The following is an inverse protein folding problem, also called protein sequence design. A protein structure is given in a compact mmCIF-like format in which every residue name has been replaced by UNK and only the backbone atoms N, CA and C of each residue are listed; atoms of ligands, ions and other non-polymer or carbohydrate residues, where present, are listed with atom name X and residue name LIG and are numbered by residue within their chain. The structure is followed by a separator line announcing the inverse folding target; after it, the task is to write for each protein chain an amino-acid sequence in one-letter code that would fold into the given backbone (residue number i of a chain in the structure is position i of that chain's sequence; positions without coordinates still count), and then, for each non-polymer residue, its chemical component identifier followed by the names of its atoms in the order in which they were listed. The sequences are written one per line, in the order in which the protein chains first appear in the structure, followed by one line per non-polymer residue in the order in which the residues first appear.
data_IF_853469541838
#
_entry.id   IF_853469541838
#
_cell.length_a   1.000
_cell.length_b   1.000
_cell.length_c   1.000
_cell.angle_alpha   90.00
_cell.angle_beta   90.00
_cell.angle_gamma   90.00
#
_symmetry.space_group_name_H-M   'P 1'
#
loop_
_entity.id
_entity.type
_entity.pdbx_description
1 polymer ?
#
# COMPACT_ATOMS: atom_id res chain seq x y z
N UNK A 1 -21.92 24.24 11.19
CA UNK A 1 -21.32 24.44 9.90
C UNK A 1 -19.96 23.15 10.54
N UNK A 2 -19.36 22.96 11.21
CA UNK A 2 -18.03 22.49 11.23
C UNK A 2 -18.85 20.62 11.14
N UNK A 3 -19.76 20.66 12.00
CA UNK A 3 -20.16 19.24 12.62
C UNK A 3 -20.85 18.51 11.10
N UNK A 4 -21.70 19.80 10.78
CA UNK A 4 -21.85 18.89 9.46
C UNK A 4 -21.24 18.83 8.43
N UNK A 5 -20.62 19.52 8.01
CA UNK A 5 -18.75 19.17 7.62
C UNK A 5 -18.01 18.07 7.82
N UNK A 6 -18.30 17.75 9.13
CA UNK A 6 -17.36 16.51 9.76
C UNK A 6 -18.32 14.95 9.29
N UNK A 7 -19.37 15.36 9.34
CA UNK A 7 -20.57 14.41 9.16
C UNK A 7 -20.58 13.70 7.61
N UNK A 8 -20.31 14.87 6.70
CA UNK A 8 -20.29 14.73 5.44
C UNK A 8 -18.66 14.00 4.40
N UNK A 9 -17.47 14.02 5.32
CA UNK A 9 -16.30 14.11 5.00
C UNK A 9 -16.23 12.67 5.88
N UNK A 10 -16.06 12.48 7.01
CA UNK A 10 -16.29 11.45 7.42
C UNK A 10 -16.82 10.06 6.29
N UNK A 11 -16.17 9.10 6.37
CA UNK A 11 -16.26 7.80 5.80
C UNK A 11 -16.12 6.36 6.86
N UNK A 12 -15.99 5.57 6.79
CA UNK A 12 -15.36 4.48 7.31
C UNK A 12 -14.34 4.44 8.35
N UNK A 13 -14.31 3.79 8.82
CA UNK A 13 -13.17 3.52 9.97
C UNK A 13 -12.53 5.42 10.73
N UNK A 14 -12.93 6.61 10.31
CA UNK A 14 -12.70 7.27 11.16
C UNK A 14 -13.65 8.05 11.95
N UNK A 15 -13.45 9.08 12.78
CA UNK A 15 -14.45 9.91 13.55
C UNK A 15 -13.94 11.35 13.64
N UNK A 16 -14.61 12.31 13.80
CA UNK A 16 -14.16 13.55 14.42
C UNK A 16 -14.72 14.20 15.57
N UNK A 17 -13.85 15.09 16.01
CA UNK A 17 -13.91 15.37 17.69
C UNK A 17 -15.35 15.94 17.90
N UNK A 18 -15.66 16.22 19.12
CA UNK A 18 -16.77 16.89 19.59
C UNK A 18 -16.64 17.45 20.64
N UNK A 19 -16.98 18.55 21.03
CA UNK A 19 -17.90 19.68 20.51
C UNK A 19 -16.48 20.32 19.48
N UNK A 20 -16.66 20.69 18.49
CA UNK A 20 -15.87 21.57 17.96
C UNK A 20 -15.01 22.55 18.51
N UNK A 21 -13.49 22.97 18.26
CA UNK A 21 -13.23 24.00 19.10
C UNK A 21 -12.64 25.13 18.08
N UNK A 22 -13.02 26.45 18.55
CA UNK A 22 -12.52 27.52 17.88
C UNK A 22 -13.54 27.41 16.38
N UNK A 23 -14.36 26.70 16.08
CA UNK A 23 -14.70 26.45 14.67
C UNK A 23 -14.42 25.33 14.30
N UNK A 24 -13.33 24.72 14.24
CA UNK A 24 -12.48 23.56 13.69
C UNK A 24 -13.21 22.14 14.39
N UNK A 25 -13.10 21.30 13.65
CA UNK A 25 -13.04 19.74 14.14
C UNK A 25 -11.69 19.61 13.34
N UNK A 26 -11.22 18.56 14.64
CA UNK A 26 -9.92 17.02 13.99
C UNK A 26 -10.84 16.02 13.07
N UNK A 27 -10.70 15.35 12.37
CA UNK A 27 -10.49 13.82 11.98
C UNK A 27 -9.87 12.99 12.58
N UNK A 28 -9.93 11.88 13.45
CA UNK A 28 -9.08 11.08 13.38
C UNK A 28 -9.60 9.63 13.50
N UNK A 29 -8.54 8.56 13.16
CA UNK A 29 -8.46 7.03 12.81
C UNK A 29 -9.26 6.16 14.16
N UNK A 30 -10.08 5.58 13.23
CA UNK A 30 -10.83 4.85 14.61
C UNK A 30 -10.44 3.43 14.85
N UNK A 31 -9.09 3.06 13.96
CA UNK A 31 -8.75 1.75 14.11
C UNK A 31 -7.14 2.27 12.64
N UNK A 32 -6.36 0.86 13.53
CA UNK A 32 -5.23 0.84 12.20
C UNK A 32 -5.71 0.31 10.61
N UNK A 33 -5.80 0.98 9.53
CA UNK A 33 -5.87 0.63 8.82
C UNK A 33 -5.79 1.50 7.37
N UNK A 34 -5.87 1.25 6.41
CA UNK A 34 -5.48 1.65 5.20
C UNK A 34 -5.76 3.14 4.90
N UNK A 35 -5.40 4.06 5.14
CA UNK A 35 -6.25 5.86 4.75
C UNK A 35 -6.31 5.91 2.98
N UNK A 36 -7.25 6.31 2.77
CA UNK A 36 -8.10 6.93 1.86
C UNK A 36 -8.15 7.96 1.70
N UNK A 37 -8.23 9.26 1.02
CA UNK A 37 -8.64 10.67 1.11
C UNK A 37 -9.28 10.65 -0.53
N UNK A 38 -10.20 10.88 -1.23
CA UNK A 38 -10.55 11.21 -2.26
C UNK A 38 -9.79 12.93 -3.06
N UNK A 39 -8.95 12.61 -3.24
CA UNK A 39 -7.93 14.28 -3.79
C UNK A 39 -9.12 15.00 -4.30
N UNK A 40 -10.18 14.07 -5.52
CA UNK A 40 -10.99 15.09 -6.51
C UNK A 40 -11.76 16.01 -5.47
N UNK A 41 -12.63 15.21 -4.51
CA UNK A 41 -13.38 16.36 -3.71
C UNK A 41 -13.22 16.97 -2.81
N UNK A 42 -11.78 16.77 -2.17
CA UNK A 42 -11.20 17.55 -1.18
C UNK A 42 -10.94 18.84 -1.79
N UNK A 43 -10.25 18.43 -3.23
CA UNK A 43 -9.88 19.52 -4.25
C UNK A 43 -11.02 20.62 -4.34
N UNK A 44 -12.28 20.08 -5.20
CA UNK A 44 -13.15 20.69 -5.11
C UNK A 44 -14.18 21.67 -4.42
N UNK A 45 -14.16 20.78 -3.17
CA UNK A 45 -14.81 21.41 -1.84
C UNK A 45 -13.63 22.55 -1.17
N UNK A 46 -12.52 21.94 -1.23
CA UNK A 46 -11.92 23.54 -1.13
C UNK A 46 -11.96 24.56 -1.37
N UNK A 47 -11.53 24.52 -2.93
CA UNK A 47 -12.15 25.53 -4.22
C UNK A 47 -13.56 26.01 -4.07
N UNK A 48 -14.67 25.73 -2.97
CA UNK A 48 -15.39 26.98 -2.95
C UNK A 48 -14.79 28.08 -2.34
N UNK A 49 -14.03 28.23 -1.36
CA UNK A 49 -13.41 29.17 -0.83
C UNK A 49 -14.07 29.78 0.59
N UNK A 50 -14.93 28.96 1.00
CA UNK A 50 -15.28 29.15 2.57
C UNK A 50 -14.77 28.62 3.46
N UNK A 51 -14.91 26.76 2.74
CA UNK A 51 -14.80 25.83 3.59
C UNK A 51 -12.76 25.70 3.69
N UNK A 52 -12.14 25.22 4.86
CA UNK A 52 -11.06 24.87 4.61
C UNK A 52 -10.67 23.65 5.27
N UNK A 53 -10.49 22.53 4.48
CA UNK A 53 -10.14 20.38 5.05
C UNK A 53 -8.76 20.42 4.10
N UNK A 54 -7.94 20.39 5.29
CA UNK A 54 -6.58 19.93 5.10
C UNK A 54 -6.22 18.86 5.64
N UNK A 55 -6.03 17.94 5.20
CA UNK A 55 -5.05 15.95 5.57
C UNK A 55 -3.74 15.99 5.23
N UNK A 56 -3.56 14.92 6.33
CA UNK A 56 -2.16 14.39 6.14
C UNK A 56 -2.11 13.60 4.48
N UNK A 57 -0.77 13.12 4.10
CA UNK A 57 -1.36 11.93 2.80
C UNK A 57 -1.77 11.34 2.93
N UNK A 58 -2.77 10.88 2.04
CA UNK A 58 -3.52 9.17 1.43
C UNK A 58 -2.58 7.79 1.73
N UNK A 59 -3.11 7.15 1.23
CA UNK A 59 -2.32 5.75 0.43
C UNK A 59 -1.31 5.47 1.85
N UNK A 60 -1.48 5.62 2.89
CA UNK A 60 -0.26 4.43 4.25
C UNK A 60 -1.37 4.14 5.21
N UNK A 61 -0.88 3.29 5.79
CA UNK A 61 -1.43 3.11 7.01
C UNK A 61 -1.50 3.89 8.11
N UNK A 62 -2.50 4.15 8.69
CA UNK A 62 -2.12 4.87 10.27
C UNK A 62 -2.84 3.99 11.44
N UNK A 63 -2.76 4.46 12.36
CA UNK A 63 -3.21 4.06 13.77
C UNK A 63 -4.00 4.15 14.53
N UNK A 64 -5.12 3.76 15.83
CA UNK A 64 -6.17 4.55 15.90
C UNK A 64 -5.40 5.51 16.90
N UNK A 65 -6.49 6.26 16.75
CA UNK A 65 -6.12 8.04 17.43
C UNK A 65 -4.91 8.91 17.08
N UNK A 66 -4.68 8.30 15.24
CA UNK A 66 -4.05 9.20 14.49
C UNK A 66 -4.63 10.45 14.11
N UNK A 67 -4.31 11.67 14.26
CA UNK A 67 -4.93 12.94 13.73
C UNK A 67 -4.85 12.75 12.04
N UNK A 68 -6.15 12.61 11.35
CA UNK A 68 -5.97 12.34 9.83
C UNK A 68 -5.98 13.70 9.75
N UNK A 69 -7.03 14.86 9.71
CA UNK A 69 -7.27 16.08 9.06
C UNK A 69 -7.66 16.68 10.05
N UNK A 70 -7.63 18.33 9.46
CA UNK A 70 -8.86 19.44 9.98
C UNK A 70 -9.48 19.98 9.44
N UNK A 71 -10.50 20.07 9.78
CA UNK A 71 -11.72 21.39 9.40
C UNK A 71 -12.40 22.47 9.71
N UNK A 72 -12.50 23.64 8.93
CA UNK A 72 -13.11 24.49 9.47
C UNK A 72 -13.54 25.70 8.04
N UNK A 73 -14.86 26.18 8.98
CA UNK A 73 -15.07 27.37 7.74
C UNK A 73 -14.44 28.51 8.15
N UNK A 74 -13.87 28.75 6.85
CA UNK A 74 -13.18 30.58 6.88
C UNK A 74 -13.58 31.67 7.33
N UNK A 75 -15.20 31.88 6.85
CA UNK A 75 -15.34 32.90 7.26
C UNK A 75 -16.24 32.79 8.76
N UNK A 76 -16.40 33.80 10.00
CA UNK A 76 -17.47 33.49 11.20
C UNK A 76 -18.39 32.97 10.93
N UNK A 77 -19.21 33.41 9.77
CA UNK A 77 -20.63 33.10 9.62
C UNK A 77 -20.62 32.53 8.22
N UNK A 78 -21.58 31.37 7.92
CA UNK A 78 -22.02 30.91 6.30
C UNK A 78 -23.36 30.82 6.34
N UNK A 79 -23.74 31.44 5.06
CA UNK A 79 -24.97 31.27 5.22
C UNK A 79 -25.67 29.55 4.79
N UNK A 80 -26.64 29.58 5.22
CA UNK A 80 -27.16 27.66 5.36
C UNK A 80 -27.29 27.70 4.22
N UNK A 81 -27.98 28.28 2.94
CA UNK A 81 -28.02 27.90 1.52
C UNK A 81 -26.61 27.23 0.47
N UNK A 82 -25.58 28.66 1.27
CA UNK A 82 -24.40 27.96 0.55
C UNK A 82 -23.40 26.84 1.07
N UNK A 83 -23.89 26.75 2.30
CA UNK A 83 -23.17 25.39 2.81
C UNK A 83 -23.65 23.92 2.34
N UNK A 84 -24.89 24.63 2.22
CA UNK A 84 -25.69 23.02 2.09
C UNK A 84 -24.95 22.88 0.63
N UNK A 85 -25.00 23.65 -0.41
CA UNK A 85 -24.56 23.78 -1.87
C UNK A 85 -22.99 23.00 -1.96
N UNK A 86 -22.12 23.38 -0.55
CA UNK A 86 -21.18 22.73 -0.64
C UNK A 86 -20.91 21.28 -0.34
N UNK A 87 -21.88 20.83 0.37
CA UNK A 87 -22.37 19.61 1.31
C UNK A 87 -22.76 19.10 -0.02
N UNK A 88 -23.59 19.42 -0.95
CA UNK A 88 -24.08 18.31 -2.31
C UNK A 88 -22.71 18.16 -3.15
N UNK A 89 -21.70 19.08 -2.75
CA UNK A 89 -20.08 18.79 -3.83
C UNK A 89 -19.61 16.62 -3.20
N UNK A 90 -19.49 16.95 -2.34
CA UNK A 90 -19.89 15.81 -0.84
C UNK A 90 -20.50 14.53 -1.57
N UNK A 91 -20.42 13.89 -2.75
CA UNK A 91 -21.30 12.87 -2.96
C UNK A 91 -20.45 11.20 -2.58
N UNK A 92 -19.59 11.38 -2.11
CA UNK A 92 -18.79 10.25 -1.28
C UNK A 92 -17.87 10.87 -0.17
N UNK A 93 -17.68 10.34 1.11
CA UNK A 93 -16.77 10.18 2.00
C UNK A 93 -15.13 10.73 1.39
N UNK A 94 -14.99 11.76 2.00
CA UNK A 94 -13.35 12.02 1.64
C UNK A 94 -12.55 11.27 2.14
N UNK A 95 -12.43 11.52 3.46
CA UNK A 95 -11.67 10.44 4.25
C UNK A 95 -12.28 9.01 4.87
N UNK A 96 -11.68 7.94 4.48
CA UNK A 96 -12.12 6.65 4.81
C UNK A 96 -10.45 6.00 5.38
N UNK A 97 -10.93 4.91 6.48
CA UNK A 97 -9.38 4.17 6.75
C UNK A 97 -9.98 2.46 6.63
N UNK A 98 -9.87 2.28 5.59
CA UNK A 98 -10.30 0.78 5.27
C UNK A 98 -9.24 -0.11 6.30
N UNK A 99 -10.55 -1.43 6.87
CA UNK A 99 -9.81 -2.34 7.39
C UNK A 99 -9.17 -3.03 7.03
N UNK A 100 -8.12 -3.90 7.81
CA UNK A 100 -7.00 -4.67 7.14
C UNK A 100 -7.94 -5.92 7.10
N UNK A 101 -6.93 -7.02 6.39
CA UNK A 101 -7.68 -8.12 6.40
C UNK A 101 -6.00 -8.66 5.69
N UNK A 102 -5.69 -10.00 7.51
CA UNK A 102 -5.22 -11.10 7.32
C UNK A 102 -5.01 -12.04 6.00
N UNK A 103 -3.52 -11.99 6.03
CA UNK A 103 -3.66 -13.46 4.83
C UNK A 103 -2.57 -14.31 5.06
N UNK A 104 -2.94 -15.38 4.48
CA UNK A 104 -2.08 -16.39 4.56
C UNK A 104 -1.35 -16.37 2.78
N UNK A 105 0.32 -16.26 3.52
CA UNK A 105 1.33 -16.11 2.23
C UNK A 105 2.14 -16.94 2.25
N UNK A 106 2.77 -17.02 0.60
CA UNK A 106 3.99 -18.09 0.64
C UNK A 106 5.39 -17.44 0.51
N UNK A 107 6.38 -17.53 1.10
CA UNK A 107 7.52 -16.95 0.45
C UNK A 107 8.43 -18.08 -0.12
N UNK A 108 8.87 -18.01 -2.03
CA UNK A 108 9.82 -18.51 -2.12
C UNK A 108 11.13 -17.74 -2.48
N UNK A 109 11.93 -18.32 -1.86
CA UNK A 109 13.65 -17.72 -1.58
C UNK A 109 14.06 -18.89 -3.10
N UNK A 110 14.77 -17.44 -4.15
CA UNK A 110 15.67 -18.31 -5.38
C UNK A 110 17.05 -17.70 -5.16
N UNK A 111 17.87 -18.74 -5.87
CA UNK A 111 19.46 -18.62 -5.03
C UNK A 111 20.24 -19.62 -5.50
N UNK A 112 20.87 -20.15 -6.58
CA UNK A 112 21.78 -21.16 -6.68
C UNK A 112 22.74 -21.23 -4.97
N UNK A 113 22.92 -20.57 -4.86
CA UNK A 113 23.90 -20.35 -3.72
C UNK A 113 23.71 -20.66 -2.25
N UNK A 114 22.12 -19.85 -1.86
CA UNK A 114 21.25 -20.44 -1.09
C UNK A 114 20.35 -22.10 -0.88
N UNK A 115 19.98 -22.31 -2.05
CA UNK A 115 19.93 -23.46 -2.17
C UNK A 115 21.07 -23.97 -1.43
N UNK A 116 22.04 -24.27 -2.58
CA UNK A 116 23.52 -25.36 -1.66
C UNK A 116 23.64 -25.30 -0.62
N UNK A 117 22.97 -24.00 0.31
CA UNK A 117 23.42 -23.54 1.50
C UNK A 117 24.98 -23.06 1.46
N UNK A 118 25.59 -22.65 0.57
CA UNK A 118 26.61 -21.60 0.64
C UNK A 118 26.39 -20.07 1.14
N UNK A 119 24.91 -19.85 1.02
CA UNK A 119 24.70 -17.98 1.68
C UNK A 119 23.32 -18.83 2.78
N UNK A 120 23.48 -18.07 3.65
CA UNK A 120 22.08 -18.04 4.45
C UNK A 120 20.51 -17.03 3.70
N UNK A 121 19.51 -17.43 3.97
CA UNK A 121 18.40 -16.67 3.23
C UNK A 121 18.32 -15.49 4.21
N UNK A 122 18.02 -14.17 3.66
CA UNK A 122 18.04 -12.86 4.27
C UNK A 122 16.72 -12.22 3.96
N UNK A 123 15.94 -13.13 3.11
CA UNK A 123 14.57 -12.25 1.98
C UNK A 123 13.70 -12.77 3.40
N UNK A 124 14.08 -14.35 3.44
CA UNK A 124 12.55 -14.70 4.22
C UNK A 124 12.30 -13.95 5.54
N UNK A 125 13.59 -13.54 6.53
CA UNK A 125 12.98 -12.89 7.52
C UNK A 125 12.70 -11.76 7.65
N UNK A 126 13.05 -11.01 6.52
CA UNK A 126 11.87 -9.54 6.28
C UNK A 126 11.04 -9.71 5.98
N UNK A 127 10.89 -10.42 4.88
CA UNK A 127 9.56 -10.35 4.36
C UNK A 127 8.10 -10.82 5.45
N UNK A 128 8.94 -12.24 6.27
CA UNK A 128 7.95 -12.17 7.24
C UNK A 128 7.81 -11.39 8.48
N UNK A 129 8.64 -10.36 9.00
CA UNK A 129 8.76 -9.22 9.38
C UNK A 129 7.56 -8.26 8.99
N UNK A 130 7.43 -8.14 7.64
CA UNK A 130 6.92 -7.51 6.45
C UNK A 130 5.16 -8.01 6.94
N UNK A 131 5.01 -9.08 6.63
CA UNK A 131 3.72 -10.21 7.03
C UNK A 131 3.27 -10.12 8.23
N UNK A 132 3.73 -9.62 9.43
CA UNK A 132 3.57 -9.78 10.99
C UNK A 132 2.92 -8.29 11.09
N UNK A 133 3.36 -7.28 10.53
CA UNK A 133 2.98 -6.33 10.51
C UNK A 133 1.75 -5.96 10.15
N UNK A 134 1.07 -6.88 9.27
CA UNK A 134 -0.27 -6.76 9.05
C UNK A 134 -1.39 -8.33 9.37
N UNK A 135 -0.76 -8.38 10.49
CA UNK A 135 -1.43 -9.72 11.17
C UNK A 135 -1.43 -10.79 10.15
N UNK A 136 -0.41 -11.00 9.40
CA UNK A 136 -0.24 -12.15 8.11
C UNK A 136 1.03 -13.29 8.39
N UNK A 137 0.40 -14.29 8.19
CA UNK A 137 1.46 -15.36 8.12
C UNK A 137 2.12 -15.65 7.07
N UNK A 138 3.43 -16.43 7.08
CA UNK A 138 3.50 -17.50 6.10
C UNK A 138 3.16 -19.19 6.19
N UNK A 139 2.50 -19.22 5.50
CA UNK A 139 2.03 -20.82 5.37
C UNK A 139 3.11 -21.95 4.94
N UNK A 140 3.61 -21.33 4.02
CA UNK A 140 4.55 -21.78 3.01
C UNK A 140 6.08 -21.30 3.00
N UNK A 141 7.24 -21.84 2.75
CA UNK A 141 8.17 -21.23 3.08
C UNK A 141 9.32 -22.19 2.36
N UNK A 142 9.96 -22.09 0.96
CA UNK A 142 10.44 -22.96 0.23
C UNK A 142 11.98 -21.87 -0.34
N UNK A 143 13.00 -22.77 -0.46
CA UNK A 143 14.41 -22.35 -0.89
C UNK A 143 14.36 -23.34 -1.84
N UNK A 144 15.18 -23.04 -3.48
CA UNK A 144 14.86 -23.33 -4.88
C UNK A 144 16.17 -22.66 -5.76
N UNK A 145 16.82 -23.28 -6.28
CA UNK A 145 17.65 -23.25 -7.53
C UNK A 145 17.14 -22.39 -8.21
N UNK A 146 18.17 -21.36 -9.02
CA UNK A 146 17.36 -20.45 -10.26
C UNK A 146 17.63 -20.93 -11.26
N UNK A 147 16.04 -22.08 -11.22
CA UNK A 147 15.61 -22.66 -12.49
C UNK A 147 14.17 -22.77 -12.60
N UNK A 148 13.57 -21.90 -13.77
CA UNK A 148 12.55 -21.37 -14.10
C UNK A 148 11.05 -22.88 -13.96
N UNK A 149 11.74 -23.90 -13.81
CA UNK A 149 10.84 -24.90 -13.65
C UNK A 149 10.32 -25.12 -12.34
N UNK A 150 11.55 -25.53 -11.63
CA UNK A 150 11.48 -25.17 -10.00
C UNK A 150 10.51 -24.11 -9.43
N UNK A 151 11.52 -23.31 -9.99
CA UNK A 151 9.91 -21.36 -9.71
C UNK A 151 8.55 -21.97 -9.78
N UNK A 152 8.33 -22.43 -11.06
CA UNK A 152 7.04 -22.51 -10.99
C UNK A 152 6.16 -23.59 -10.39
N UNK A 153 6.69 -24.62 -10.49
CA UNK A 153 6.33 -25.95 -9.43
C UNK A 153 6.19 -25.12 -7.91
N UNK A 154 6.96 -24.86 -7.54
CA UNK A 154 6.87 -24.37 -6.21
C UNK A 154 5.94 -23.24 -5.64
N UNK A 155 5.33 -22.22 -7.08
CA UNK A 155 4.27 -21.59 -6.76
C UNK A 155 3.17 -22.00 -7.07
N UNK A 156 2.81 -23.09 -8.07
CA UNK A 156 2.20 -23.94 -8.03
C UNK A 156 1.63 -24.76 -6.62
N UNK A 157 2.59 -25.45 -5.90
CA UNK A 157 2.57 -26.26 -5.09
C UNK A 157 1.88 -24.77 -3.70
N UNK A 158 2.58 -23.72 -3.24
CA UNK A 158 1.64 -22.65 -3.25
C UNK A 158 0.34 -22.45 -3.04
N UNK A 159 0.06 -22.51 -3.99
CA UNK A 159 -1.33 -22.28 -4.39
C UNK A 159 -2.25 -23.26 -3.70
N UNK A 160 -1.72 -24.54 -4.37
CA UNK A 160 -2.45 -26.11 -3.56
C UNK A 160 -2.69 -25.95 -2.36
N UNK A 161 -1.42 -25.22 -1.09
CA UNK A 161 -1.48 -25.18 0.12
C UNK A 161 -2.35 -23.94 0.55
N UNK A 162 -2.95 -23.06 -0.28
CA UNK A 162 -3.93 -22.33 -0.02
C UNK A 162 -3.36 -20.71 0.11
N UNK A 163 -2.47 -21.08 -0.31
CA UNK A 163 -2.08 -19.25 -0.68
C UNK A 163 -2.46 -18.28 -1.24
N UNK A 164 -2.75 -17.00 -0.46
CA UNK A 164 -3.51 -15.97 -0.97
C UNK A 164 -2.72 -14.94 -1.38
N UNK A 165 -1.30 -15.22 -1.50
CA UNK A 165 -0.16 -14.25 -1.43
C UNK A 165 0.93 -15.29 -1.97
N UNK A 166 1.48 -14.82 -2.84
CA UNK A 166 2.73 -15.78 -3.31
C UNK A 166 4.15 -14.36 -3.34
N UNK A 167 4.96 -14.60 -2.62
CA UNK A 167 6.22 -14.00 -2.64
C UNK A 167 7.43 -14.66 -2.98
N UNK A 168 7.57 -14.58 -4.49
CA UNK A 168 9.75 -14.99 -4.86
C UNK A 168 10.27 -13.91 -4.73
N UNK A 169 11.67 -14.41 -4.30
CA UNK A 169 12.62 -13.36 -4.12
C UNK A 169 14.28 -13.97 -4.82
N UNK A 170 14.84 -12.67 -5.01
CA UNK A 170 15.69 -13.22 -5.66
C UNK A 170 15.44 -13.54 -7.53
N UNK A 171 16.62 -13.36 -8.33
CA UNK A 171 16.34 -13.66 -10.10
C UNK A 171 15.94 -12.90 -10.48
N UNK A 172 15.70 -11.05 -10.19
CA UNK A 172 14.45 -10.68 -10.29
C UNK A 172 14.74 -9.64 -11.47
N UNK A 173 16.49 -9.28 -11.64
CA UNK A 173 16.80 -8.10 -12.84
C UNK A 173 16.69 -8.29 -14.22
N UNK A 174 17.91 -7.83 -14.85
CA UNK A 174 17.74 -8.31 -16.44
C UNK A 174 19.15 -9.16 -16.63
N UNK A 175 19.05 -9.98 -15.88
CA UNK A 175 20.84 -10.76 -15.62
C UNK A 175 20.00 -11.96 -16.30
N UNK A 176 21.43 -12.60 -17.42
CA UNK A 176 20.47 -13.71 -17.87
C UNK A 176 19.95 -14.99 -17.01
N UNK A 177 21.01 -14.96 -15.87
CA UNK A 177 20.73 -16.06 -14.50
C UNK A 177 19.75 -15.79 -13.97
N UNK A 178 18.71 -14.45 -14.00
CA UNK A 178 17.67 -14.23 -13.34
C UNK A 178 16.36 -15.34 -14.18
N UNK A 179 16.21 -16.28 -12.83
CA UNK A 179 14.72 -17.35 -13.68
C UNK A 179 13.28 -16.85 -13.55
N UNK A 180 13.15 -15.90 -11.70
CA UNK A 180 12.31 -15.72 -11.24
C UNK A 180 11.05 -14.92 -11.90
N UNK A 181 11.36 -14.01 -12.63
CA UNK A 181 9.94 -13.46 -14.13
C UNK A 181 9.93 -14.73 -14.97
N UNK A 182 10.85 -15.25 -15.48
CA UNK A 182 10.12 -16.53 -16.31
C UNK A 182 9.66 -17.86 -15.54
N UNK A 183 10.26 -17.80 -14.00
CA UNK A 183 9.16 -19.17 -13.72
C UNK A 183 7.52 -18.42 -13.21
N UNK A 184 7.31 -17.55 -12.81
CA UNK A 184 6.41 -16.67 -12.81
C UNK A 184 5.27 -16.44 -13.88
N UNK A 185 6.05 -16.06 -15.26
CA UNK A 185 5.69 -15.82 -16.00
C UNK A 185 4.88 -17.42 -16.43
N UNK A 186 5.68 -18.61 -16.37
CA UNK A 186 5.35 -19.96 -16.77
C UNK A 186 4.64 -21.04 -16.23
N UNK A 187 3.64 -20.00 -15.14
CA UNK A 187 2.86 -20.49 -14.38
C UNK A 187 1.32 -20.81 -14.91
N UNK A 188 1.60 -19.41 -16.11
CA UNK A 188 0.16 -18.78 -16.98
C UNK A 188 -0.67 -17.42 -15.92
N UNK A 189 0.36 -17.04 -14.86
CA UNK A 189 -0.02 -15.77 -14.20
C UNK A 189 0.01 -14.38 -15.27
N UNK A 190 -1.30 -13.64 -15.13
CA UNK A 190 -0.84 -12.27 -15.74
C UNK A 190 -0.52 -11.47 -15.44
N UNK A 191 0.50 -11.04 -15.70
CA UNK A 191 1.83 -9.88 -15.53
C UNK A 191 0.78 -8.55 -15.53
N UNK A 192 0.66 -7.77 -14.69
CA UNK A 192 0.38 -6.85 -14.44
C UNK A 192 1.61 -5.29 -14.28
N UNK A 193 2.43 -5.33 -14.03
CA UNK A 193 3.36 -5.24 -14.31
C UNK A 193 4.66 -5.92 -13.93
N UNK A 194 5.89 -5.68 -14.90
CA UNK A 194 7.50 -5.75 -14.44
C UNK A 194 8.12 -4.08 -14.56
N UNK A 195 8.19 -4.21 -13.44
CA UNK A 195 8.71 -2.77 -13.03
C UNK A 195 8.43 -1.93 -12.12
N UNK A 196 8.32 -0.85 -11.50
CA UNK A 196 7.89 0.31 -11.25
C UNK A 196 8.92 1.60 -11.11
N UNK A 197 7.99 2.47 -10.96
CA UNK A 197 8.42 3.87 -11.28
C UNK A 197 9.27 4.62 -9.68
N UNK A 198 9.11 3.47 -8.97
CA UNK A 198 9.94 3.57 -7.58
C UNK A 198 11.33 3.22 -6.98
N UNK A 199 12.22 4.19 -6.59
CA UNK A 199 13.21 4.14 -5.99
C UNK A 199 13.64 4.06 -4.96
N UNK A 200 14.01 2.84 -3.87
CA UNK A 200 14.64 1.68 -4.77
C UNK A 200 13.26 0.48 -4.57
N UNK A 201 13.24 -0.36 -5.19
CA UNK A 201 12.08 -1.58 -5.72
C UNK A 201 12.17 -1.16 -7.30
N UNK A 202 12.23 -0.67 -8.17
CA UNK A 202 12.28 -0.78 -9.63
C UNK A 202 12.18 -1.60 -10.10
N UNK A 203 12.58 -2.94 -9.86
CA UNK A 203 12.49 -4.03 -10.54
C UNK A 203 11.93 -5.15 -9.75
N UNK A 204 10.52 -4.54 -9.26
CA UNK A 204 9.18 -5.49 -8.72
C UNK A 204 8.81 -5.91 -9.93
N UNK A 205 8.61 -7.34 -9.82
CA UNK A 205 7.03 -8.09 -11.28
C UNK A 205 5.87 -8.16 -9.62
N UNK A 206 4.92 -7.89 -10.69
CA UNK A 206 3.32 -7.97 -9.95
C UNK A 206 2.35 -8.78 -11.00
N UNK A 207 2.01 -9.75 -10.42
CA UNK A 207 1.16 -10.66 -11.53
C UNK A 207 -0.10 -11.41 -10.27
N UNK A 208 -1.52 -11.70 -11.07
CA UNK A 208 -2.41 -12.56 -11.00
C UNK A 208 -2.54 -14.60 -11.36
N UNK A 209 -2.22 -15.30 -10.19
CA UNK A 209 -2.47 -16.11 -10.80
C UNK A 209 -3.99 -16.70 -10.61
N UNK A 210 -4.91 -16.80 -11.44
CA UNK A 210 -6.76 -16.06 -10.94
C UNK A 210 -6.83 -15.44 -9.70
N UNK A 211 -6.98 -14.99 -8.44
CA UNK A 211 -7.12 -14.22 -7.69
C UNK A 211 -5.79 -14.02 -6.55
N UNK A 212 -5.11 -15.11 -6.83
CA UNK A 212 -3.63 -15.43 -6.30
C UNK A 212 -3.13 -14.20 -6.68
N UNK A 213 -2.65 -12.93 -5.63
CA UNK A 213 -1.16 -12.57 -6.17
C UNK A 213 0.36 -13.02 -5.70
N UNK A 214 1.19 -12.63 -7.09
CA UNK A 214 2.38 -12.94 -6.73
C UNK A 214 3.08 -11.46 -7.07
N UNK A 215 4.00 -11.59 -5.93
CA UNK A 215 5.34 -10.44 -6.29
C UNK A 215 6.67 -11.31 -6.52
N UNK A 216 7.23 -10.88 -7.34
CA UNK A 216 8.63 -11.14 -7.71
C UNK A 216 8.93 -9.76 -6.83
N UNK A 217 10.18 -10.00 -6.29
CA UNK A 217 11.10 -9.28 -5.33
C UNK A 217 12.58 -8.91 -5.50
N UNK A 218 12.95 -7.82 -5.88
CA UNK A 218 14.64 -7.41 -6.22
C UNK A 218 15.25 -7.16 -4.91
N UNK A 219 16.46 -7.54 -4.60
CA UNK A 219 17.14 -7.88 -3.24
C UNK A 219 17.36 -6.68 -3.15
N UNK A 220 17.01 -5.41 -3.37
CA UNK A 220 16.94 -4.58 -2.58
C UNK A 220 15.52 -4.30 -1.09
N UNK A 221 15.01 -4.92 -1.26
CA UNK A 221 13.83 -5.41 -0.03
C UNK A 221 14.78 -5.78 1.05
N UNK A 222 15.81 -6.72 1.30
CA UNK A 222 16.65 -6.80 2.17
C UNK A 222 17.83 -5.87 2.52
N UNK A 223 18.08 -4.79 2.36
CA UNK A 223 18.69 -3.65 2.36
C UNK A 223 17.96 -1.81 2.74
N UNK A 224 16.55 -1.99 1.97
CA UNK A 224 15.99 -0.78 2.35
C UNK A 224 14.70 -1.12 2.94
N UNK A 225 14.35 -0.34 4.18
CA UNK A 225 13.16 -0.49 4.81
C UNK A 225 11.80 -0.07 4.16
N UNK A 226 12.24 0.69 3.46
CA UNK A 226 10.51 1.25 2.63
C UNK A 226 10.98 0.63 1.22
N UNK A 227 10.51 0.30 0.44
CA UNK A 227 10.85 -0.08 -1.11
C UNK A 227 9.25 0.26 -1.82
N UNK A 228 9.40 -0.07 -2.99
CA UNK A 228 8.02 -0.54 -4.05
C UNK A 228 7.06 -1.30 -3.66
N UNK A 229 8.06 -2.48 -2.85
CA UNK A 229 6.78 -3.53 -2.22
C UNK A 229 6.16 -3.03 -1.38
N UNK A 230 6.84 -2.44 -0.23
CA UNK A 230 6.14 -1.81 1.17
C UNK A 230 4.95 -0.90 0.36
N UNK A 231 4.94 -0.06 -0.47
CA UNK A 231 3.88 1.05 -1.06
C UNK A 231 2.80 0.05 -1.25
N UNK A 232 2.98 -0.93 -2.22
CA UNK A 232 1.60 -1.91 -2.45
C UNK A 232 0.85 -2.85 -1.35
N UNK A 233 1.47 -3.23 -0.33
CA UNK A 233 1.36 -3.72 0.53
C UNK A 233 0.12 -3.65 1.11
N UNK A 234 -0.31 -1.93 1.60
CA UNK A 234 -1.80 -1.63 1.80
C UNK A 234 -2.92 -1.97 0.93
N UNK A 235 -2.92 -1.94 -0.32
CA UNK A 235 -3.53 -2.34 -0.84
C UNK A 235 -3.95 -3.71 -0.88
N UNK A 236 -2.52 -4.95 -1.15
CA UNK A 236 -2.64 -5.89 -0.54
C UNK A 236 -3.85 -6.51 0.49
N UNK A 237 -3.55 -6.30 1.76
CA UNK A 237 -4.35 -6.15 2.71
C UNK A 237 -5.18 -5.14 2.96
N UNK A 238 -6.03 -4.58 1.89
CA UNK A 238 -7.70 -4.66 1.92
C UNK A 238 -8.40 -5.09 0.53
N UNK A 239 -7.88 -6.18 0.69
CA UNK A 239 -8.85 -6.94 -1.01
C UNK A 239 -8.63 -6.23 -2.11
N UNK A 240 -7.90 -4.73 -2.24
CA UNK A 240 -8.36 -4.05 -3.67
C UNK A 240 -7.17 -4.55 -4.72
N UNK A 241 -8.03 -4.95 -5.80
CA UNK A 241 -6.87 -5.34 -7.42
C UNK A 241 -6.31 -4.09 -7.73
N UNK A 242 -4.80 -4.33 -7.56
CA UNK A 242 -3.77 -3.50 -7.71
C UNK A 242 -3.53 -3.77 -9.42
N UNK A 243 -3.91 -2.66 -10.09
CA UNK A 243 -4.48 -2.12 -11.08
C UNK A 243 -2.64 -1.78 -12.04
N UNK A 244 -2.41 -1.82 -13.31
CA UNK A 244 -1.31 -1.23 -13.99
C UNK A 244 -0.97 0.21 -13.29
N UNK A 245 -2.14 1.18 -13.59
CA UNK A 245 -2.31 2.37 -13.20
C UNK A 245 -1.90 2.65 -11.53
N UNK A 246 -2.17 1.59 -10.74
CA UNK A 246 -1.60 2.15 -8.88
C UNK A 246 -0.20 1.93 -9.11
N UNK A 247 0.70 1.19 -9.72
CA UNK A 247 1.87 1.16 -9.93
C UNK A 247 2.63 2.22 -10.83
N UNK A 248 2.30 2.83 -12.15
CA UNK A 248 2.69 3.60 -12.51
C UNK A 248 2.53 5.48 -11.98
N UNK A 249 1.02 5.09 -11.12
CA UNK A 249 0.77 6.43 -10.28
C UNK A 249 2.06 6.57 -9.31
N UNK A 250 2.66 5.72 -8.75
CA UNK A 250 4.12 5.71 -7.44
C UNK A 250 5.09 6.69 -8.24
N UNK A 251 4.91 7.00 -9.51
CA UNK A 251 6.24 7.99 -10.13
C UNK A 251 6.22 9.01 -9.26
N UNK A 252 4.59 9.46 -9.07
CA UNK A 252 4.55 11.12 -8.65
C UNK A 252 5.53 10.89 -7.19
N UNK A 253 6.24 11.48 -6.26
CA UNK A 253 6.82 11.17 -5.07
C UNK A 253 7.70 9.61 -4.93
N UNK A 254 7.81 8.93 -5.96
CA UNK A 254 8.26 7.41 -6.22
C UNK A 254 9.85 7.74 -5.63
N UNK A 255 10.39 8.71 -5.47
CA UNK A 255 12.35 8.72 -4.92
C UNK A 255 12.26 8.38 -3.38
N UNK A 256 12.74 7.62 -3.19
CA UNK A 256 13.28 7.44 -1.84
C UNK A 256 14.43 8.27 -1.82
N UNK A 257 14.64 9.64 -0.86
CA UNK A 257 15.52 9.99 -0.25
C UNK A 257 16.96 9.54 0.47
N UNK A 258 16.86 8.50 0.90
CA UNK A 258 17.55 7.34 1.71
C UNK A 258 18.24 8.13 2.83
N UNK A 259 17.22 9.45 3.53
CA UNK A 259 17.75 10.13 4.65
C UNK A 259 18.73 9.21 5.88
N UNK A 260 19.81 9.94 6.34
CA UNK A 260 20.25 8.88 7.60
C UNK A 260 19.21 8.63 8.54
N UNK A 261 17.99 9.49 8.93
CA UNK A 261 16.70 8.97 10.14
C UNK A 261 15.50 8.99 9.10
N UNK A 262 15.18 7.52 8.86
CA UNK A 262 13.96 7.30 8.13
C UNK A 262 12.32 8.06 8.59
N UNK A 263 12.11 8.52 7.79
CA UNK A 263 11.22 8.93 8.79
C UNK A 263 9.23 8.77 7.85
N UNK A 264 10.02 7.67 7.00
CA UNK A 264 8.75 7.52 6.62
C UNK A 264 7.42 7.30 7.30
N UNK A 265 6.18 7.50 7.18
CA UNK A 265 6.05 8.19 6.17
C UNK A 265 5.57 9.04 6.12
N UNK A 266 6.26 10.27 7.01
CA UNK A 266 6.17 11.87 6.79
C UNK A 266 7.06 12.53 5.75
N UNK A 267 8.04 11.91 4.95
CA UNK A 267 8.74 12.29 4.20
C UNK A 267 8.00 12.37 2.76
N UNK A 268 8.85 13.15 1.51
CA UNK A 268 8.72 12.75 0.28
C UNK A 268 8.11 11.89 -0.71
N UNK A 269 8.47 10.40 0.13
CA UNK A 269 8.38 9.37 -0.54
C UNK A 269 7.00 8.92 -0.06
N UNK A 270 6.67 8.35 -1.47
CA UNK A 270 5.49 7.68 -1.68
C UNK A 270 3.98 8.64 -1.35
N UNK A 271 4.03 9.81 -2.23
CA UNK A 271 3.05 10.79 -2.33
C UNK A 271 2.07 11.20 -3.34
N UNK A 272 1.94 9.86 -3.84
CA UNK A 272 1.57 10.23 -5.05
C UNK A 272 -0.26 9.26 -5.00
#
# INVERSE_FOLDING_TARGET
AAVALGRKICGEGVYFEEPPKEGKINILAQRKGYLKINKGILDEVNDSGDLCIATIHGNRIVTAGEKLAGCRIIPLTIKKEKLDKILALISKPIIEVKSLKNKDAAIIATGSEVFKGRITDKFTPVIKEKLRFYDSRAIFEKIVPDDTQIIKESILEAKTKGAQLIIVTGGMSVDPDDKTPGGIKATGAEIVSYGSPVLPGSMILLAYLDEILIFGLPGCVMYNKTTAFDLLLPKVFTDEKISRKDITGLGYGGLCLNCDICVYPNCSFAKG
#
